data_IF_679162884394
#
_entry.id   IF_679162884394
#
_cell.length_a   1.000
_cell.length_b   1.000
_cell.length_c   1.000
_cell.angle_alpha   90.00
_cell.angle_beta   90.00
_cell.angle_gamma   90.00
#
_symmetry.space_group_name_H-M   'P 1'
#
loop_
_entity.id
_entity.type
_entity.pdbx_description
1 polymer ?
#
# COMPACT_ATOMS: atom_id res chain seq x y z
N UNK A 1 -9.20 -25.14 50.43
CA UNK A 1 -8.59 -25.98 49.10
C UNK A 1 -8.99 -24.98 47.85
N UNK A 2 -8.96 -24.23 47.24
CA UNK A 2 -9.19 -23.39 46.19
C UNK A 2 -8.31 -23.53 45.61
N UNK A 3 -9.62 -24.33 44.33
CA UNK A 3 -9.05 -24.82 42.67
C UNK A 3 -8.83 -23.54 42.12
N UNK A 4 -7.35 -22.80 41.13
CA UNK A 4 -7.06 -22.65 40.24
C UNK A 4 -7.54 -23.45 39.46
N UNK A 5 -7.99 -22.42 38.74
CA UNK A 5 -8.40 -23.24 36.96
C UNK A 5 -7.53 -22.12 36.47
N UNK A 6 -6.53 -22.70 35.11
CA UNK A 6 -6.01 -22.02 34.22
C UNK A 6 -6.24 -21.48 33.51
N UNK A 7 -6.32 -20.55 33.36
CA UNK A 7 -6.60 -19.51 31.95
C UNK A 7 -5.94 -19.92 30.69
N UNK A 8 -6.80 -20.56 29.91
CA UNK A 8 -6.16 -21.07 28.48
C UNK A 8 -6.25 -19.59 27.87
N UNK A 9 -4.74 -19.41 27.48
CA UNK A 9 -4.97 -18.10 26.63
C UNK A 9 -5.46 -18.16 25.15
N UNK A 10 -6.67 -18.13 24.29
CA UNK A 10 -6.56 -18.58 23.22
C UNK A 10 -5.77 -17.57 22.53
N UNK A 11 -4.54 -18.04 22.13
CA UNK A 11 -4.13 -17.13 20.84
C UNK A 11 -4.88 -17.51 19.76
N UNK A 12 -5.97 -16.37 19.00
CA UNK A 12 -6.29 -16.61 17.96
C UNK A 12 -5.27 -16.02 16.97
N UNK A 13 -4.28 -16.94 16.41
CA UNK A 13 -3.54 -16.58 15.38
C UNK A 13 -4.43 -16.23 13.92
N UNK A 14 -4.72 -14.75 13.48
CA UNK A 14 -5.67 -14.62 12.86
C UNK A 14 -4.42 -14.73 11.13
N UNK A 15 -4.76 -16.01 10.75
CA UNK A 15 -4.08 -16.63 9.43
C UNK A 15 -4.83 -14.96 8.45
N UNK A 16 -3.87 -14.38 7.96
CA UNK A 16 -4.19 -13.38 6.70
C UNK A 16 -4.29 -14.55 5.73
N UNK A 17 -5.11 -14.64 5.84
CA UNK A 17 -5.31 -15.71 4.26
C UNK A 17 -5.15 -14.76 3.07
N UNK A 18 -4.18 -14.83 2.81
CA UNK A 18 -2.64 -14.53 1.65
C UNK A 18 -3.50 -16.04 1.03
N UNK A 19 -4.76 -16.29 0.49
CA UNK A 19 -4.44 -17.30 -0.34
C UNK A 19 -3.41 -17.07 -1.58
N UNK A 20 -2.29 -18.14 -0.78
CA UNK A 20 -1.29 -18.87 -1.25
C UNK A 20 -1.70 -19.62 -2.57
N UNK A 21 -1.84 -19.22 -3.68
CA UNK A 21 -2.34 -19.93 -5.04
C UNK A 21 -0.74 -20.18 -5.38
N UNK A 22 0.25 -21.13 -4.35
CA UNK A 22 1.37 -21.16 -5.03
C UNK A 22 1.04 -22.00 -6.59
N UNK A 23 1.68 -21.48 -7.20
CA UNK A 23 2.10 -22.35 -8.62
C UNK A 23 0.44 -22.37 -9.49
N UNK A 24 -0.52 -20.81 -9.85
CA UNK A 24 -0.81 -20.95 -11.08
C UNK A 24 0.09 -21.24 -11.73
N UNK A 25 0.21 -21.90 -12.82
CA UNK A 25 0.86 -21.94 -14.09
C UNK A 25 0.13 -21.33 -15.40
N UNK A 26 -1.12 -20.71 -15.28
CA UNK A 26 -1.34 -19.22 -16.19
C UNK A 26 -0.43 -18.37 -17.22
N UNK A 27 0.77 -17.77 -15.73
CA UNK A 27 1.61 -16.79 -16.89
C UNK A 27 0.67 -15.87 -16.35
N UNK A 28 -0.20 -15.19 -15.91
CA UNK A 28 -0.94 -14.04 -16.17
C UNK A 28 -0.18 -13.44 -15.09
N UNK A 29 -0.09 -13.84 -13.56
CA UNK A 29 -0.09 -12.66 -12.73
C UNK A 29 1.61 -12.27 -12.80
N UNK A 30 1.70 -11.30 -11.62
CA UNK A 30 2.86 -10.75 -11.22
C UNK A 30 3.57 -11.83 -10.69
N UNK A 31 4.93 -12.28 -11.38
CA UNK A 31 5.48 -12.99 -10.45
C UNK A 31 6.49 -12.21 -9.33
N UNK A 32 5.36 -12.20 -8.10
CA UNK A 32 5.69 -12.04 -6.86
C UNK A 32 7.20 -12.33 -6.05
N UNK A 33 6.59 -13.79 -6.21
CA UNK A 33 7.47 -14.75 -5.35
C UNK A 33 8.28 -15.67 -6.15
N UNK A 34 9.35 -15.93 -5.17
CA UNK A 34 10.22 -17.58 -5.47
C UNK A 34 9.86 -18.56 -5.03
N UNK A 35 11.09 -19.65 -4.76
CA UNK A 35 11.03 -20.66 -3.95
C UNK A 35 11.18 -20.67 -2.96
N UNK A 36 11.56 -19.40 -2.15
CA UNK A 36 11.99 -19.16 -0.77
C UNK A 36 10.72 -18.77 0.16
N UNK A 37 10.38 -19.53 0.64
CA UNK A 37 8.93 -19.33 1.53
C UNK A 37 9.21 -18.13 2.26
N UNK A 38 10.41 -18.27 2.97
CA UNK A 38 10.11 -16.65 4.27
C UNK A 38 10.37 -15.77 3.27
N UNK A 39 11.26 -15.78 2.27
CA UNK A 39 11.45 -14.33 1.24
C UNK A 39 9.47 -13.83 0.85
N UNK A 40 8.99 -15.17 0.35
CA UNK A 40 7.36 -15.08 0.37
C UNK A 40 6.47 -14.53 1.18
N UNK A 41 6.99 -14.37 2.26
CA UNK A 41 6.37 -14.65 3.49
C UNK A 41 6.60 -12.62 3.79
N UNK A 42 7.80 -12.19 3.84
CA UNK A 42 8.21 -10.86 3.73
C UNK A 42 7.69 -9.88 2.44
N UNK A 43 8.01 -10.75 1.34
CA UNK A 43 7.04 -10.04 0.04
C UNK A 43 5.88 -9.46 0.21
N UNK A 44 4.90 -10.74 0.70
CA UNK A 44 3.55 -11.14 0.91
C UNK A 44 3.35 -9.33 2.21
N UNK A 45 4.00 -9.28 3.22
CA UNK A 45 3.94 -8.41 4.44
C UNK A 45 4.15 -6.90 3.67
N UNK A 46 5.43 -6.98 2.71
CA UNK A 46 5.97 -5.65 2.05
C UNK A 46 4.83 -4.99 1.21
N UNK A 47 4.37 -5.99 1.02
CA UNK A 47 3.16 -5.68 -0.36
C UNK A 47 1.95 -4.97 0.33
N UNK A 48 1.36 -5.81 1.86
CA UNK A 48 0.24 -4.98 2.74
C UNK A 48 0.45 -3.75 3.10
N UNK A 49 2.08 -3.59 3.26
CA UNK A 49 2.35 -2.22 4.19
C UNK A 49 2.31 -1.43 3.18
N UNK A 50 2.77 -1.55 1.53
CA UNK A 50 3.14 -0.55 0.62
C UNK A 50 1.38 -0.04 0.26
N UNK A 51 0.63 -0.84 0.27
CA UNK A 51 -1.28 -0.23 0.05
C UNK A 51 -1.42 0.47 1.14
N UNK A 52 -0.81 0.15 2.26
CA UNK A 52 -1.36 1.09 3.30
C UNK A 52 -0.51 2.00 3.68
N UNK A 53 0.33 2.16 2.57
CA UNK A 53 1.04 3.36 3.16
C UNK A 53 1.74 3.58 4.17
N UNK A 54 2.05 2.39 4.67
CA UNK A 54 3.43 2.45 5.52
C UNK A 54 4.44 1.84 5.48
N UNK A 55 5.17 2.82 4.61
CA UNK A 55 6.27 2.88 3.38
C UNK A 55 7.40 2.47 3.77
N UNK A 56 7.88 3.01 5.83
CA UNK A 56 8.78 2.12 6.34
C UNK A 56 9.36 0.62 6.58
N UNK A 57 7.49 0.27 7.03
CA UNK A 57 7.72 -1.40 6.85
C UNK A 57 7.69 -1.88 6.24
N UNK A 58 7.12 -1.44 4.67
CA UNK A 58 7.38 -2.08 3.20
C UNK A 58 8.20 -1.87 3.12
N UNK A 59 9.70 -1.14 3.44
CA UNK A 59 10.58 -1.05 2.60
C UNK A 59 11.21 -2.21 3.67
N UNK A 60 11.55 -2.08 4.61
CA UNK A 60 11.92 -2.87 5.16
C UNK A 60 11.70 -4.91 5.26
N UNK A 61 10.49 -5.00 4.84
CA UNK A 61 9.63 -6.24 4.49
C UNK A 61 10.65 -6.67 3.18
N UNK A 62 10.19 -6.11 2.41
CA UNK A 62 11.36 -5.95 1.04
C UNK A 62 12.92 -6.26 1.20
N UNK A 63 13.65 -5.23 1.82
CA UNK A 63 15.46 -5.32 2.13
C UNK A 63 15.24 -6.71 2.29
N UNK A 64 14.31 -7.27 3.72
CA UNK A 64 14.47 -8.34 3.95
C UNK A 64 14.38 -9.45 2.79
N UNK A 65 13.37 -9.15 2.13
CA UNK A 65 13.19 -10.58 1.44
C UNK A 65 14.47 -10.83 0.02
N UNK A 66 15.04 -9.80 -0.12
CA UNK A 66 16.21 -9.51 -0.96
C UNK A 66 17.39 -9.95 -0.27
N UNK A 67 17.68 -9.86 1.55
CA UNK A 67 18.37 -10.75 1.76
C UNK A 67 18.53 -12.25 1.91
N UNK A 68 17.28 -12.96 2.07
CA UNK A 68 16.95 -14.47 1.83
C UNK A 68 16.94 -14.63 0.02
N UNK A 69 16.68 -13.94 -0.86
CA UNK A 69 16.06 -14.21 -2.07
C UNK A 69 16.65 -13.00 -2.86
N UNK A 70 17.86 -12.79 -3.31
CA UNK A 70 18.24 -11.60 -4.02
C UNK A 70 17.22 -12.42 -5.57
N UNK A 71 16.97 -13.10 -6.23
CA UNK A 71 16.24 -13.16 -7.60
C UNK A 71 15.01 -12.67 -7.54
N UNK A 72 14.23 -12.10 -6.55
CA UNK A 72 12.89 -11.35 -6.29
C UNK A 72 13.06 -10.20 -7.25
N UNK A 73 12.67 -10.02 -8.60
CA UNK A 73 12.44 -8.56 -9.47
C UNK A 73 11.61 -7.74 -8.41
N UNK A 74 10.77 -8.39 -8.56
CA UNK A 74 9.60 -7.67 -7.89
C UNK A 74 9.84 -6.48 -6.39
N UNK A 75 10.11 -7.23 -5.98
CA UNK A 75 10.95 -6.81 -4.35
C UNK A 75 11.85 -5.54 -5.01
N UNK A 76 12.78 -5.79 -5.96
CA UNK A 76 13.87 -4.34 -6.58
C UNK A 76 12.41 -3.20 -7.00
N UNK A 77 11.42 -3.76 -8.05
CA UNK A 77 10.41 -3.19 -8.42
C UNK A 77 9.91 -1.64 -7.54
N UNK A 78 9.36 -2.33 -6.25
CA UNK A 78 8.97 -2.09 -5.09
C UNK A 78 10.17 -1.46 -4.53
N UNK A 79 11.37 -1.46 -4.41
CA UNK A 79 12.31 -0.48 -3.12
C UNK A 79 12.35 0.21 -4.21
N UNK A 80 12.58 0.12 -5.72
CA UNK A 80 12.75 1.77 -6.81
C UNK A 80 12.09 2.47 -6.17
N UNK A 81 10.61 2.19 -6.24
CA UNK A 81 9.70 3.26 -5.47
C UNK A 81 9.57 4.05 -4.56
N UNK A 82 10.30 3.44 -3.66
CA UNK A 82 10.13 3.70 -1.99
C UNK A 82 11.52 4.67 -1.59
N UNK A 83 12.10 3.92 -2.62
CA UNK A 83 13.37 5.06 -2.48
C UNK A 83 14.05 6.31 -2.97
N UNK A 84 14.38 7.48 -2.78
CA UNK A 84 14.26 8.60 -3.43
C UNK A 84 15.08 8.73 -4.72
N UNK A 85 15.47 9.22 -5.49
CA UNK A 85 16.00 9.75 -7.10
C UNK A 85 17.40 9.31 -6.14
N UNK A 86 18.60 8.60 -7.19
CA UNK A 86 19.62 8.30 -7.07
C UNK A 86 20.64 7.23 -7.33
N UNK A 87 21.65 6.62 -6.88
CA UNK A 87 22.37 5.59 -6.96
C UNK A 87 21.43 4.40 -6.91
N UNK A 88 20.44 4.44 -5.60
CA UNK A 88 20.00 3.72 -4.69
C UNK A 88 18.90 3.16 -5.58
N UNK A 89 18.23 3.58 -5.98
CA UNK A 89 17.00 3.63 -6.67
C UNK A 89 17.59 3.01 -7.96
N UNK A 90 18.51 3.72 -9.26
CA UNK A 90 19.18 3.05 -10.02
C UNK A 90 19.35 1.92 -10.21
N UNK A 91 20.28 1.62 -8.78
CA UNK A 91 20.38 -0.09 -8.94
C UNK A 91 19.22 -0.90 -8.74
N UNK A 92 18.29 -1.19 -8.18
CA UNK A 92 17.54 -1.44 -7.95
C UNK A 92 16.40 -1.62 -9.24
N UNK A 93 16.05 -0.55 -9.93
CA UNK A 93 15.87 -0.29 -11.59
C UNK A 93 16.66 -1.34 -12.46
N UNK A 94 17.70 -1.38 -12.08
CA UNK A 94 18.54 -1.95 -12.95
C UNK A 94 18.42 -2.99 -12.93
N UNK A 95 18.28 -4.29 -11.82
CA UNK A 95 18.78 -5.30 -10.85
C UNK A 95 16.44 -5.61 -11.34
N UNK A 96 15.70 -5.01 -10.86
CA UNK A 96 14.23 -5.41 -11.51
C UNK A 96 14.60 -5.92 -13.29
N UNK A 97 15.03 -4.52 -14.34
CA UNK A 97 15.24 -5.09 -15.57
C UNK A 97 16.35 -6.13 -16.10
N UNK A 98 16.96 -6.38 -15.20
CA UNK A 98 17.68 -7.77 -15.14
C UNK A 98 17.26 -8.84 -15.00
N UNK A 99 16.42 -8.68 -13.82
CA UNK A 99 15.48 -10.57 -13.02
C UNK A 99 14.53 -10.44 -14.02
N UNK A 100 13.60 -9.79 -14.78
CA UNK A 100 12.37 -9.67 -14.96
C UNK A 100 12.89 -10.51 -16.28
N UNK A 101 13.85 -10.36 -17.20
CA UNK A 101 13.89 -11.67 -18.46
C UNK A 101 13.43 -12.57 -18.21
N UNK A 102 12.39 -13.28 -19.32
CA UNK A 102 12.05 -14.78 -19.17
C UNK A 102 10.89 -14.93 -18.24
N UNK A 103 10.76 -13.58 -17.92
CA UNK A 103 9.06 -14.26 -16.77
C UNK A 103 7.87 -13.45 -17.57
N UNK A 104 6.72 -13.42 -17.21
CA UNK A 104 5.24 -13.44 -17.40
C UNK A 104 5.12 -11.74 -18.15
N UNK A 105 4.27 -11.30 -19.28
CA UNK A 105 3.94 -10.35 -19.87
C UNK A 105 3.45 -9.09 -18.93
N UNK A 106 2.80 -9.66 -17.41
CA UNK A 106 2.46 -8.82 -15.95
C UNK A 106 3.65 -8.05 -15.51
N UNK A 107 4.68 -9.21 -15.35
CA UNK A 107 5.87 -9.05 -14.72
C UNK A 107 6.79 -8.11 -15.48
N UNK A 108 6.79 -8.38 -17.12
CA UNK A 108 7.38 -7.00 -17.91
C UNK A 108 6.83 -6.08 -18.27
N UNK A 109 5.49 -6.02 -17.91
CA UNK A 109 5.25 -4.63 -18.05
C UNK A 109 4.69 -4.12 -16.93
N UNK A 110 4.98 -4.41 -15.43
CA UNK A 110 5.51 -3.80 -14.16
C UNK A 110 6.46 -3.19 -14.27
N UNK A 111 7.76 -3.32 -14.69
CA UNK A 111 8.71 -2.84 -14.90
C UNK A 111 9.18 -2.48 -16.11
N UNK A 112 8.07 -1.92 -16.97
CA UNK A 112 8.05 -0.99 -17.66
C UNK A 112 7.73 0.25 -17.69
N UNK A 113 7.20 0.54 -16.43
CA UNK A 113 6.32 1.72 -15.88
C UNK A 113 8.05 2.27 -15.08
N UNK A 114 9.07 2.00 -14.88
CA UNK A 114 9.73 2.92 -14.99
C UNK A 114 10.65 3.60 -16.23
N UNK A 115 10.12 3.21 -17.72
CA UNK A 115 10.24 3.84 -18.92
C UNK A 115 9.44 5.04 -19.06
N UNK A 116 8.45 5.76 -18.20
CA UNK A 116 7.23 6.61 -17.94
C UNK A 116 8.30 7.66 -17.28
N UNK A 117 9.30 7.93 -17.80
CA UNK A 117 10.34 10.14 -17.75
C UNK A 117 9.31 11.04 -18.03
N UNK A 118 8.60 11.17 -16.75
CA UNK A 118 7.66 12.32 -17.22
C UNK A 118 7.26 12.41 -15.28
N UNK A 119 7.20 14.11 -15.10
CA UNK A 119 7.00 14.59 -14.03
C UNK A 119 5.85 14.37 -13.74
N UNK A 120 5.53 14.38 -12.38
CA UNK A 120 4.33 13.65 -11.67
C UNK A 120 2.89 14.37 -11.74
N UNK A 121 2.08 14.02 -12.51
CA UNK A 121 0.56 14.99 -12.84
C UNK A 121 -0.31 13.86 -13.98
N UNK A 122 -1.14 14.30 -14.81
CA UNK A 122 -1.84 14.31 -15.49
C UNK A 122 -1.76 12.85 -16.47
N UNK A 123 -0.43 13.51 -17.22
CA UNK A 123 0.22 13.02 -18.43
C UNK A 123 0.95 11.67 -18.19
N UNK A 124 1.61 11.29 -16.60
CA UNK A 124 2.53 10.65 -16.27
C UNK A 124 1.34 9.45 -15.91
N UNK A 125 0.11 10.25 -15.41
CA UNK A 125 -0.98 9.27 -14.83
C UNK A 125 -1.88 8.62 -15.88
N UNK A 126 -1.95 9.17 -16.94
CA UNK A 126 -2.11 8.43 -18.51
C UNK A 126 -1.70 7.71 -19.03
N UNK A 127 -0.60 8.02 -19.08
CA UNK A 127 0.93 6.62 -19.51
C UNK A 127 0.91 5.49 -18.27
N UNK A 128 0.53 5.52 -17.62
CA UNK A 128 0.75 4.45 -16.63
C UNK A 128 -0.81 3.93 -16.52
N UNK A 129 -1.47 4.65 -16.79
CA UNK A 129 -3.15 4.22 -16.83
C UNK A 129 -2.86 3.31 -18.11
N UNK A 130 -2.61 3.74 -19.61
CA UNK A 130 -2.25 2.71 -20.26
C UNK A 130 -1.68 1.40 -20.22
N UNK A 131 -0.40 1.20 -19.21
CA UNK A 131 0.58 0.17 -18.67
C UNK A 131 -0.63 -0.58 -18.04
N UNK A 132 -1.12 -0.22 -16.98
CA UNK A 132 -2.01 -0.60 -16.08
C UNK A 132 -3.19 -1.36 -16.54
N UNK A 133 -3.86 -0.69 -17.45
CA UNK A 133 -5.26 -1.42 -18.33
C UNK A 133 -4.61 -2.58 -19.25
N UNK A 134 -3.59 -2.42 -19.76
CA UNK A 134 -2.88 -3.98 -20.26
C UNK A 134 -2.91 -4.85 -18.98
N UNK A 135 -2.13 -4.53 -18.05
CA UNK A 135 -2.20 -5.56 -17.26
C UNK A 135 -3.35 -5.91 -16.61
N UNK A 136 -4.44 -5.37 -16.67
CA UNK A 136 -5.99 -5.53 -16.24
C UNK A 136 -6.70 -5.91 -17.30
N UNK A 137 -6.11 -6.25 -18.84
CA UNK A 137 -7.01 -6.74 -19.71
C UNK A 137 -6.38 -7.99 -19.74
N UNK A 138 -5.01 -8.62 -19.32
CA UNK A 138 -4.66 -10.03 -19.35
C UNK A 138 -4.90 -10.66 -18.02
N UNK A 139 -5.37 -9.65 -16.19
CA UNK A 139 -5.69 -10.61 -15.07
C UNK A 139 -6.52 -9.51 -14.85
N UNK A 140 -7.77 -9.76 -15.01
CA UNK A 140 -8.92 -8.82 -14.33
C UNK A 140 -8.99 -9.16 -12.98
N UNK A 141 -8.79 -10.13 -12.52
CA UNK A 141 -8.79 -10.47 -10.78
C UNK A 141 -7.42 -9.96 -9.89
N UNK A 142 -6.25 -9.95 -10.71
CA UNK A 142 -5.03 -9.20 -9.73
C UNK A 142 -5.29 -8.03 -8.74
N UNK A 143 -5.76 -8.34 -7.80
CA UNK A 143 -6.17 -7.61 -6.98
C UNK A 143 -5.25 -6.61 -6.73
N UNK A 144 -4.01 -6.19 -6.78
CA UNK A 144 -2.80 -5.22 -6.85
C UNK A 144 -3.08 -4.60 -8.34
N UNK A 145 -3.46 -5.30 -9.34
CA UNK A 145 -2.99 -4.98 -10.70
C UNK A 145 -4.42 -3.56 -10.54
N UNK A 146 -5.63 -4.39 -10.37
CA UNK A 146 -6.99 -3.48 -10.44
C UNK A 146 -6.56 -2.96 -9.32
N UNK A 147 -6.22 -2.53 -8.16
CA UNK A 147 -5.92 -1.25 -7.31
C UNK A 147 -5.28 0.11 -8.24
N UNK A 148 -4.24 -0.60 -9.03
CA UNK A 148 -3.55 0.50 -9.97
C UNK A 148 -4.11 1.20 -11.07
N UNK A 149 -4.72 0.02 -11.46
CA UNK A 149 -5.42 0.23 -13.32
C UNK A 149 -6.92 1.39 -12.43
N UNK A 150 -7.26 1.21 -11.32
CA UNK A 150 -8.56 2.17 -10.74
C UNK A 150 -8.24 3.40 -10.24
N UNK A 151 -7.07 3.53 -9.70
CA UNK A 151 -6.47 4.45 -9.04
C UNK A 151 -6.16 5.71 -10.39
N UNK A 152 -5.18 5.11 -11.12
CA UNK A 152 -5.18 5.71 -12.64
C UNK A 152 -6.11 6.29 -13.68
N UNK A 153 -7.17 5.95 -13.38
CA UNK A 153 -7.91 5.44 -14.46
C UNK A 153 -8.42 7.45 -14.55
N UNK A 154 -8.89 7.89 -16.19
CA UNK A 154 -8.53 9.65 -16.31
C UNK A 154 -9.06 10.52 -15.11
N UNK A 155 -10.42 10.25 -14.93
CA UNK A 155 -11.59 11.42 -14.01
C UNK A 155 -11.41 10.94 -12.83
N UNK A 156 -11.82 11.70 -12.00
CA UNK A 156 -11.49 11.71 -10.63
C UNK A 156 -13.12 10.39 -10.40
N UNK A 157 -14.15 11.21 -10.82
CA UNK A 157 -15.49 10.12 -11.15
C UNK A 157 -15.08 8.74 -11.57
N UNK A 158 -14.51 8.17 -12.18
CA UNK A 158 -13.82 7.15 -12.76
C UNK A 158 -13.00 6.17 -11.69
N UNK A 159 -12.07 6.95 -11.38
CA UNK A 159 -11.62 6.69 -10.10
C UNK A 159 -12.30 5.87 -9.06
N UNK A 160 -12.92 7.21 -8.33
CA UNK A 160 -14.07 6.85 -7.65
C UNK A 160 -15.15 5.49 -7.74
N UNK A 161 -15.30 5.51 -8.74
CA UNK A 161 -16.69 4.39 -9.39
C UNK A 161 -15.68 2.74 -9.00
N UNK A 162 -14.55 3.26 -10.14
CA UNK A 162 -13.82 1.58 -9.90
C UNK A 162 -13.61 1.09 -8.28
N UNK A 163 -12.61 2.15 -7.84
CA UNK A 163 -12.44 2.06 -6.38
C UNK A 163 -13.55 1.30 -5.41
N UNK A 164 -14.60 1.90 -5.66
CA UNK A 164 -15.73 1.39 -5.08
C UNK A 164 -16.13 -0.14 -5.45
N UNK A 165 -16.11 -0.73 -6.98
CA UNK A 165 -16.16 -1.82 -7.62
C UNK A 165 -15.02 -2.89 -6.92
N UNK A 166 -13.75 -2.34 -6.50
CA UNK A 166 -12.51 -2.98 -6.24
C UNK A 166 -12.96 -3.35 -5.05
N UNK A 167 -13.27 -2.56 -4.12
CA UNK A 167 -13.84 -2.41 -2.21
C UNK A 167 -14.77 -3.50 -2.09
N UNK A 168 -16.01 -3.60 -2.45
CA UNK A 168 -16.83 -4.49 -2.65
C UNK A 168 -16.77 -5.86 -2.71
N UNK A 169 -15.71 -5.91 -4.06
CA UNK A 169 -15.49 -7.46 -4.77
C UNK A 169 -14.46 -7.76 -3.06
N UNK A 170 -13.50 -7.00 -3.03
CA UNK A 170 -12.53 -7.39 -2.00
C UNK A 170 -13.42 -7.59 -0.59
N UNK A 171 -14.16 -6.89 -0.04
CA UNK A 171 -14.84 -7.20 1.08
C UNK A 171 -15.63 -8.50 0.50
N UNK A 172 -16.16 -8.86 -0.31
CA UNK A 172 -16.98 -10.22 -0.42
C UNK A 172 -16.11 -11.55 -0.42
N UNK A 173 -14.70 -11.18 -1.09
CA UNK A 173 -14.04 -12.09 -1.11
C UNK A 173 -13.02 -12.41 0.34
N UNK A 174 -13.27 -11.57 1.25
CA UNK A 174 -12.21 -11.99 2.41
C UNK A 174 -10.88 -11.21 2.24
N UNK A 175 -10.59 -10.51 1.01
CA UNK A 175 -9.35 -10.08 0.90
C UNK A 175 -9.20 -8.70 1.31
N UNK A 176 -7.94 -8.46 1.87
CA UNK A 176 -7.61 -6.62 2.37
C UNK A 176 -8.05 -5.71 1.48
N UNK A 177 -8.75 -4.59 2.44
CA UNK A 177 -9.26 -3.26 1.24
C UNK A 177 -9.26 -2.27 2.45
N UNK A 178 -8.62 -2.37 3.55
CA UNK A 178 -8.27 -0.79 4.13
C UNK A 178 -7.73 0.00 2.92
N UNK A 179 -6.34 -0.38 2.32
CA UNK A 179 -5.73 0.71 1.39
C UNK A 179 -7.21 1.15 0.57
N UNK A 180 -7.81 0.93 0.53
CA UNK A 180 -9.00 1.33 -0.69
C UNK A 180 -9.61 2.04 0.04
N UNK A 181 -10.52 2.04 1.05
CA UNK A 181 -10.76 3.23 2.18
C UNK A 181 -9.93 4.24 2.14
N UNK A 182 -8.73 4.55 2.53
CA UNK A 182 -7.92 5.67 2.47
C UNK A 182 -7.91 5.94 1.31
N UNK A 183 -7.79 5.18 -0.42
CA UNK A 183 -7.82 6.11 -1.22
C UNK A 183 -8.79 6.51 -1.54
N UNK A 184 -10.15 6.24 -1.41
CA UNK A 184 -11.37 6.86 -1.46
C UNK A 184 -11.83 7.61 -0.57
N UNK A 185 -10.96 8.20 0.93
CA UNK A 185 -10.87 8.94 1.55
C UNK A 185 -10.54 10.37 0.64
N UNK A 186 -8.81 10.03 -0.10
CA UNK A 186 -8.32 11.16 -0.41
C UNK A 186 -9.04 11.76 -1.82
N UNK A 187 -9.51 10.86 -2.60
CA UNK A 187 -10.22 10.93 -3.90
C UNK A 187 -11.47 12.34 -3.28
N UNK A 188 -12.14 11.60 -2.24
CA UNK A 188 -13.50 12.20 -2.37
C UNK A 188 -12.84 13.96 -1.29
N UNK A 189 -11.78 14.08 -0.66
CA UNK A 189 -11.36 14.95 -0.02
C UNK A 189 -10.95 15.96 -1.42
N UNK A 190 -10.04 15.26 -2.63
CA UNK A 190 -9.39 16.37 -3.74
C UNK A 190 -10.70 16.60 -4.61
N UNK A 191 -11.73 16.34 -4.06
CA UNK A 191 -13.24 16.67 -4.48
C UNK A 191 -13.55 17.81 -4.25
N UNK A 192 -13.65 18.01 -3.23
CA UNK A 192 -14.30 18.91 -1.79
C UNK A 192 -15.21 18.08 -1.24
N UNK A 193 -15.58 17.08 -1.11
CA UNK A 193 -16.66 15.65 -0.84
C UNK A 193 -16.44 15.51 1.24
N UNK A 194 -15.95 16.65 1.60
CA UNK A 194 -15.41 16.17 3.12
C UNK A 194 -15.71 15.59 3.95
N UNK A 195 -17.64 15.54 3.64
CA UNK A 195 -18.06 14.84 4.57
C UNK A 195 -17.66 13.54 4.17
N UNK A 196 -17.61 12.81 2.96
CA UNK A 196 -17.81 11.75 2.61
C UNK A 196 -15.62 11.24 3.11
N UNK A 197 -15.49 12.18 2.16
CA UNK A 197 -13.74 11.75 3.16
C UNK A 197 -13.15 11.46 4.28
N UNK A 198 -13.93 11.96 5.64
CA UNK A 198 -14.16 11.68 6.97
C UNK A 198 -14.67 10.25 6.94
N UNK A 199 -15.78 10.51 6.27
CA UNK A 199 -16.56 8.93 6.56
C UNK A 199 -15.32 7.59 6.25
N UNK A 200 -14.59 7.76 4.98
CA UNK A 200 -14.11 7.08 4.51
C UNK A 200 -12.55 6.58 5.61
N UNK A 201 -11.95 8.13 5.95
CA UNK A 201 -10.81 7.59 6.88
C UNK A 201 -11.80 7.18 8.60
N UNK A 202 -12.63 7.28 8.77
CA UNK A 202 -13.38 6.81 9.71
C UNK A 202 -13.50 4.82 9.35
N UNK A 203 -13.86 5.03 8.31
CA UNK A 203 -14.03 3.42 8.02
C UNK A 203 -12.43 2.84 8.28
N UNK A 204 -11.83 3.54 7.60
CA UNK A 204 -10.05 3.03 7.21
C UNK A 204 -9.65 2.82 8.70
N UNK A 205 -9.95 3.49 10.01
CA UNK A 205 -9.69 3.48 11.15
C UNK A 205 -10.35 1.68 11.93
N UNK A 206 -11.48 1.74 11.25
CA UNK A 206 -11.81 0.48 11.89
C UNK A 206 -11.68 -0.61 11.11
N UNK A 207 -11.07 -0.85 10.08
CA UNK A 207 -10.40 -1.39 9.08
C UNK A 207 -9.47 -1.96 9.60
N UNK A 208 -8.29 -0.82 9.82
CA UNK A 208 -6.83 -1.24 9.96
C UNK A 208 -6.15 -0.51 11.36
N UNK A 209 -7.43 -0.92 12.94
CA UNK A 209 -7.17 -0.44 14.13
C UNK A 209 -5.76 -0.61 14.39
N UNK A 210 -4.55 -1.53 14.05
CA UNK A 210 -3.37 -1.69 14.59
C UNK A 210 -2.51 -0.73 13.61
N UNK A 211 -2.80 -0.36 12.50
CA UNK A 211 -2.00 0.38 11.30
C UNK A 211 -1.53 1.70 12.06
N UNK A 212 -0.60 2.06 11.83
CA UNK A 212 -0.05 3.63 11.78
C UNK A 212 -0.49 4.44 10.96
N UNK A 213 -1.07 4.07 9.69
CA UNK A 213 -1.21 5.42 8.78
C UNK A 213 -2.69 5.45 8.76
N UNK A 214 -3.50 4.61 9.28
CA UNK A 214 -5.07 5.03 9.60
C UNK A 214 -5.09 6.57 10.05
N UNK A 215 -4.60 6.48 11.57
CA UNK A 215 -4.70 7.48 12.31
C UNK A 215 -3.86 8.74 11.60
N UNK A 216 -2.46 8.68 11.06
CA UNK A 216 -1.78 9.51 10.15
C UNK A 216 -2.78 10.21 9.46
N UNK A 217 -3.29 9.70 8.44
CA UNK A 217 -4.08 10.24 7.37
C UNK A 217 -5.51 10.94 7.65
N UNK A 218 -5.95 10.52 9.01
CA UNK A 218 -7.00 11.37 9.64
C UNK A 218 -6.25 12.63 10.19
N UNK A 219 -5.17 12.77 10.59
CA UNK A 219 -4.52 13.68 11.14
C UNK A 219 -4.00 14.55 10.15
N UNK A 220 -3.56 14.09 8.35
CA UNK A 220 -3.57 14.67 7.73
C UNK A 220 -5.40 15.59 7.36
N UNK A 221 -6.47 15.03 7.44
CA UNK A 221 -7.46 15.56 7.04
C UNK A 221 -7.60 16.53 8.16
N UNK A 222 -7.21 16.29 9.38
CA UNK A 222 -7.88 17.96 10.51
C UNK A 222 -6.70 18.60 10.13
N UNK A 223 -5.28 18.45 9.57
CA UNK A 223 -4.61 19.59 9.63
C UNK A 223 -4.68 20.37 7.98
N UNK A 224 -5.58 20.18 7.46
CA UNK A 224 -5.64 20.35 6.19
C UNK A 224 -6.94 21.28 6.43
N UNK A 225 -7.77 20.89 7.60
CA UNK A 225 -8.79 21.83 7.60
C UNK A 225 -8.55 22.52 9.18
N UNK A 226 -7.08 22.67 9.35
CA UNK A 226 -6.44 23.44 9.93
C UNK A 226 -7.41 23.48 11.72
N UNK A 227 -7.54 22.32 11.70
CA UNK A 227 -7.83 21.92 13.36
C UNK A 227 -6.73 21.17 14.02
N UNK A 228 -6.01 21.77 14.27
CA UNK A 228 -4.29 21.43 14.83
C UNK A 228 -4.37 20.69 16.13
N UNK A 229 -5.15 21.30 16.87
CA UNK A 229 -5.35 20.66 17.97
C UNK A 229 -5.67 18.80 17.86
N UNK A 230 -6.58 18.41 17.00
CA UNK A 230 -7.14 17.40 16.21
C UNK A 230 -6.31 16.35 15.60
N UNK A 231 -5.51 17.28 15.01
CA UNK A 231 -4.63 16.55 14.23
C UNK A 231 -3.53 16.33 14.86
N UNK A 232 -3.20 17.06 15.64
CA UNK A 232 -1.74 16.54 16.96
C UNK A 232 -2.05 15.23 17.63
N UNK A 233 -3.24 15.07 17.70
CA UNK A 233 -3.57 13.70 18.90
C UNK A 233 -4.14 12.73 17.97
N UNK A 234 -3.95 12.63 16.28
CA UNK A 234 -3.81 11.65 15.67
C UNK A 234 -2.76 11.42 15.21
N UNK A 235 -2.09 12.42 14.80
CA UNK A 235 -0.20 12.14 14.74
C UNK A 235 0.34 11.20 15.58
N UNK A 236 -0.01 11.94 17.44
CA UNK A 236 0.61 11.24 18.17
C UNK A 236 0.12 9.51 18.16
N UNK A 237 -1.28 9.65 18.24
CA UNK A 237 -1.64 7.99 17.76
C UNK A 237 -0.90 7.30 17.19
N UNK A 238 -0.78 8.00 15.83
CA UNK A 238 0.22 7.10 14.84
C UNK A 238 1.66 6.84 15.37
N UNK A 239 2.12 7.82 15.80
CA UNK A 239 3.84 7.28 17.09
C UNK A 239 3.52 6.23 17.50
N UNK A 240 2.07 6.79 18.73
CA UNK A 240 2.38 5.43 19.47
C UNK A 240 2.28 3.91 19.00
N UNK A 241 1.68 3.90 17.99
CA UNK A 241 1.98 2.22 17.32
C UNK A 241 2.94 2.23 16.43
N UNK A 242 3.54 3.30 16.08
CA UNK A 242 4.96 3.05 14.58
C UNK A 242 5.68 4.61 15.08
N UNK A 243 6.73 4.93 16.13
CA UNK A 243 7.39 5.88 16.59
C UNK A 243 8.67 6.09 15.74
N UNK A 244 8.53 5.43 14.25
CA UNK A 244 9.47 5.51 13.12
C UNK A 244 8.54 6.42 12.24
N UNK A 245 7.62 6.63 12.15
CA UNK A 245 6.96 7.50 11.49
C UNK A 245 7.43 8.70 10.73
N UNK A 246 8.09 8.72 9.53
CA UNK A 246 8.66 10.05 9.03
C UNK A 246 7.57 11.39 9.02
N UNK A 247 6.69 10.76 8.51
CA UNK A 247 5.63 11.74 8.89
C UNK A 247 4.51 12.14 9.44
N UNK A 248 4.45 11.77 10.30
CA UNK A 248 3.80 11.77 11.79
C UNK A 248 4.93 12.45 12.90
N UNK A 249 6.18 12.23 12.59
CA UNK A 249 7.45 13.01 13.51
C UNK A 249 7.28 14.22 13.08
N UNK A 250 7.60 14.83 11.52
CA UNK A 250 7.37 15.65 10.62
C UNK A 250 6.06 16.67 11.38
N UNK A 251 4.98 15.79 11.15
CA UNK A 251 3.77 16.70 11.58
C UNK A 251 3.42 17.07 13.09
N UNK A 252 3.55 16.59 13.80
CA UNK A 252 4.03 16.89 15.14
C UNK A 252 4.48 18.16 15.66
N UNK A 253 5.89 18.24 14.78
CA UNK A 253 7.11 18.79 15.03
C UNK A 253 6.14 20.63 14.46
N UNK A 254 5.86 20.35 13.14
CA UNK A 254 5.60 21.29 12.40
C UNK A 254 3.77 22.03 13.14
N UNK A 255 3.05 20.88 14.01
CA UNK A 255 1.85 21.27 14.72
C UNK A 255 1.90 22.28 15.79
N UNK A 256 3.08 21.57 16.51
CA UNK A 256 3.60 22.50 17.75
C UNK A 256 4.36 23.62 17.55
N UNK A 257 4.89 23.84 16.48
CA UNK A 257 5.71 25.26 16.37
C UNK A 257 4.21 26.33 15.51
N UNK A 258 3.74 25.32 15.29
CA UNK A 258 2.11 26.54 14.74
C UNK A 258 1.22 27.06 16.42
N UNK A 259 0.93 25.95 17.20
CA UNK A 259 0.31 25.82 18.44
C UNK A 259 1.23 27.19 19.41
N UNK A 260 2.34 26.55 19.10
CA UNK A 260 3.10 28.01 20.07
C UNK A 260 3.91 27.19 21.37
N UNK A 261 3.43 25.83 21.06
CA UNK A 261 4.08 25.21 22.41
C UNK A 261 5.91 24.68 21.84
#
# INVERSE_FOLDING_TARGET
>A
MKKLIPAILVITVLTISCNNTSGSTDGKYIEWFGENEVANAMVSKGIFHFLNIEWEKSYSFFTGSLEVDSSLFASHVVLAWLTPDGEADEMHKSKARELVKGKNENSNLMVSLFDIDLPAGEERRAKRHEVWSKMHEIEPDGWFIHYYYATTKPTPKERIDELKVLLDKNKNSGASYAHILNMLGYMHYGEDEKAAAKSYFDKYLEAYPEGYNPPDSMGEFYFNEKVYETALKYYENALDKFPYSFSATNKVKEINELLGN
#
